data_IF_601415232630
#
_entry.id   IF_601415232630
#
_cell.length_a   1.000
_cell.length_b   1.000
_cell.length_c   1.000
_cell.angle_alpha   90.00
_cell.angle_beta   90.00
_cell.angle_gamma   90.00
#
_symmetry.space_group_name_H-M   'P 1'
#
loop_
_entity.id
_entity.type
_entity.pdbx_description
1 polymer ?
#
# COMPACT_ATOMS: atom_id res chain seq x y z
N UNK A 1 -9.33 -3.25 6.47
CA UNK A 1 -8.18 -2.67 5.63
C UNK A 1 -7.91 -1.19 5.60
N UNK A 2 -6.83 -0.70 5.52
CA UNK A 2 -6.02 0.24 6.80
C UNK A 2 -5.94 1.51 5.85
N UNK A 3 -7.00 2.44 6.39
CA UNK A 3 -7.10 3.63 5.77
C UNK A 3 -6.02 4.61 5.76
N UNK A 4 -5.70 5.77 4.56
CA UNK A 4 -4.64 6.47 4.75
C UNK A 4 -4.25 7.19 5.96
N UNK A 5 -5.19 7.44 6.93
CA UNK A 5 -4.93 7.98 7.96
C UNK A 5 -4.67 6.86 9.49
N UNK A 6 -5.16 5.41 9.55
CA UNK A 6 -5.15 4.84 10.19
C UNK A 6 -6.00 4.77 11.28
N UNK A 7 -7.13 5.50 10.91
CA UNK A 7 -8.21 5.47 11.95
C UNK A 7 -9.13 4.39 12.04
N UNK A 8 -9.86 3.86 13.09
CA UNK A 8 -11.18 3.35 12.54
C UNK A 8 -12.54 3.70 12.04
N UNK A 9 -13.42 3.00 11.84
CA UNK A 9 -15.01 3.77 11.28
C UNK A 9 -15.70 4.60 12.55
N UNK A 10 -14.95 4.50 13.63
CA UNK A 10 -15.51 5.49 14.93
C UNK A 10 -15.45 7.01 14.92
N UNK A 11 -13.85 6.59 14.34
CA UNK A 11 -12.85 7.94 14.29
C UNK A 11 -12.49 8.87 13.20
N UNK A 12 -13.92 8.91 12.50
CA UNK A 12 -14.25 9.78 10.74
C UNK A 12 -15.65 10.06 11.09
N UNK A 13 -15.84 11.11 10.12
CA UNK A 13 -17.51 11.67 10.05
C UNK A 13 -18.09 10.84 8.95
N UNK A 14 -16.98 10.24 7.74
CA UNK A 14 -17.87 9.84 6.64
C UNK A 14 -16.97 8.69 6.12
N UNK A 15 -17.49 7.31 6.02
CA UNK A 15 -16.70 6.11 5.62
C UNK A 15 -17.63 5.23 4.18
N UNK A 16 -16.69 5.40 3.08
CA UNK A 16 -16.85 4.91 2.24
C UNK A 16 -16.90 3.70 2.00
N UNK A 17 -17.42 2.52 2.16
CA UNK A 17 -16.81 1.14 1.70
C UNK A 17 -16.90 0.86 0.15
N UNK A 18 -16.01 0.23 -0.44
CA UNK A 18 -16.02 -0.08 -1.99
C UNK A 18 -15.75 -1.64 -1.50
N UNK A 19 -15.75 -2.82 -3.44
CA UNK A 19 -15.61 -4.03 -2.89
C UNK A 19 -14.14 -3.82 -2.97
N UNK A 20 -14.01 -5.35 -2.77
CA UNK A 20 -12.67 -5.90 -2.06
C UNK A 20 -12.63 -5.28 -0.49
N UNK A 21 -13.15 -4.97 0.22
CA UNK A 21 -13.04 -4.42 1.10
C UNK A 21 -12.33 -3.23 1.76
N UNK A 22 -12.15 -2.61 0.67
CA UNK A 22 -11.45 -1.38 0.71
C UNK A 22 -12.27 -0.23 0.95
N UNK A 23 -11.92 0.60 1.77
CA UNK A 23 -12.45 1.74 2.72
C UNK A 23 -11.61 2.97 2.43
N UNK A 24 -12.62 4.28 2.39
CA UNK A 24 -12.16 5.22 2.26
C UNK A 24 -12.93 6.23 3.02
N UNK A 25 -11.99 7.47 4.07
CA UNK A 25 -12.72 8.35 5.09
C UNK A 25 -12.93 9.38 4.19
N UNK A 26 -13.50 10.65 4.68
CA UNK A 26 -13.60 11.98 4.46
C UNK A 26 -12.36 12.42 4.62
N UNK A 27 -11.41 12.64 5.09
CA UNK A 27 -10.30 13.27 5.21
C UNK A 27 -9.37 12.46 4.28
N UNK A 28 -9.43 11.06 3.84
CA UNK A 28 -8.65 10.73 2.89
C UNK A 28 -9.07 11.21 1.60
N UNK A 29 -10.54 11.41 1.39
CA UNK A 29 -11.08 11.88 0.38
C UNK A 29 -10.25 13.34 -0.13
N UNK A 30 -10.38 14.41 1.11
CA UNK A 30 -9.96 15.51 0.85
C UNK A 30 -8.41 15.49 0.69
N UNK A 31 -7.44 15.04 1.30
CA UNK A 31 -6.56 14.62 1.06
C UNK A 31 -6.14 14.50 0.10
N UNK A 32 -6.29 13.38 -0.80
CA UNK A 32 -6.42 13.24 -2.03
C UNK A 32 -6.55 14.17 -2.85
N UNK A 33 -7.48 14.73 -2.83
CA UNK A 33 -8.37 15.77 -3.54
C UNK A 33 -7.30 16.72 -3.62
N UNK A 34 -6.36 17.23 -2.20
CA UNK A 34 -5.67 18.07 -2.66
C UNK A 34 -4.57 18.30 -3.13
N UNK A 35 -4.18 17.07 -3.20
CA UNK A 35 -2.96 16.58 -3.53
C UNK A 35 -3.23 16.15 -4.94
N UNK A 36 -4.05 15.74 -5.60
CA UNK A 36 -4.29 15.62 -7.44
C UNK A 36 -4.63 17.00 -7.79
N UNK A 37 -5.16 18.24 -6.86
CA UNK A 37 -5.06 19.79 -7.35
C UNK A 37 -3.96 20.30 -7.47
N UNK A 38 -2.81 19.74 -6.89
CA UNK A 38 -1.29 20.67 -6.61
C UNK A 38 -1.55 21.55 -5.31
N UNK A 39 -2.38 21.54 -4.85
CA UNK A 39 -2.83 22.67 -3.45
C UNK A 39 -1.23 21.89 -2.16
N UNK A 40 -1.65 21.23 -2.08
CA UNK A 40 -0.84 20.26 -1.06
C UNK A 40 -0.21 19.55 -1.76
N UNK A 41 1.44 19.46 -1.06
CA UNK A 41 2.53 18.41 -1.06
C UNK A 41 1.94 16.73 -0.74
N UNK A 42 2.67 16.04 -1.00
CA UNK A 42 2.49 14.65 -0.21
C UNK A 42 3.35 15.06 1.24
N UNK A 43 2.64 14.42 2.25
CA UNK A 43 3.12 14.49 3.64
C UNK A 43 4.57 14.05 3.03
N UNK A 44 5.62 14.75 3.11
CA UNK A 44 6.70 13.72 2.97
C UNK A 44 7.32 13.80 3.97
N UNK A 45 6.90 14.09 5.26
CA UNK A 45 7.78 13.41 6.69
C UNK A 45 6.85 12.33 7.01
N UNK A 46 6.89 11.41 7.03
CA UNK A 46 6.47 10.03 7.90
C UNK A 46 7.30 10.18 8.75
N UNK A 47 6.84 10.49 10.21
CA UNK A 47 8.31 10.41 11.56
C UNK A 47 7.48 9.40 12.25
N UNK A 48 7.90 8.22 12.22
CA UNK A 48 7.51 7.09 13.44
C UNK A 48 7.69 7.69 14.49
N UNK A 49 8.68 8.62 14.77
CA UNK A 49 8.69 8.92 16.35
C UNK A 49 7.88 9.71 17.00
N UNK A 50 7.33 10.54 16.43
CA UNK A 50 5.79 11.65 17.00
C UNK A 50 4.35 10.72 16.79
N UNK A 51 4.38 9.42 16.54
CA UNK A 51 3.29 8.73 16.86
C UNK A 51 3.34 7.60 17.97
N UNK A 52 1.88 7.61 18.46
CA UNK A 52 1.76 6.57 19.86
C UNK A 52 2.57 5.20 19.50
N UNK A 53 3.00 4.18 20.40
CA UNK A 53 3.44 3.10 20.11
C UNK A 53 1.93 2.13 19.99
N UNK A 54 1.64 2.44 20.77
CA UNK A 54 0.41 1.10 20.58
C UNK A 54 -0.43 1.32 19.27
N UNK A 55 -0.86 2.49 18.62
CA UNK A 55 -1.03 2.66 16.89
C UNK A 55 0.04 1.96 16.10
N UNK A 56 1.31 2.19 16.28
CA UNK A 56 1.88 0.75 15.61
C UNK A 56 1.67 -0.66 15.96
N UNK A 57 1.71 -0.96 17.01
CA UNK A 57 1.15 -2.36 17.53
C UNK A 57 -0.56 -3.01 17.01
N UNK A 58 -1.16 -1.67 16.71
CA UNK A 58 -2.52 -2.01 16.34
C UNK A 58 -2.59 -2.07 14.38
N UNK A 59 -1.23 -1.68 14.02
CA UNK A 59 -0.87 -1.24 12.79
C UNK A 59 -0.30 -2.66 12.42
N UNK A 60 0.48 -3.46 13.21
CA UNK A 60 1.38 -4.47 12.16
C UNK A 60 0.78 -5.56 11.53
N UNK A 61 -0.82 -5.49 12.00
CA UNK A 61 -1.28 -6.85 11.38
C UNK A 61 -2.41 -6.60 10.11
N UNK A 62 -2.50 -5.18 9.94
CA UNK A 62 -3.16 -4.77 8.47
C UNK A 62 -2.12 -4.29 7.41
N UNK A 63 -0.77 -3.65 7.97
CA UNK A 63 0.57 -3.57 7.25
C UNK A 63 1.31 -4.83 7.02
N UNK A 64 0.92 -6.31 7.64
CA UNK A 64 1.34 -7.23 6.92
C UNK A 64 0.59 -7.88 5.88
N UNK A 65 -0.56 -8.41 6.28
CA UNK A 65 -1.89 -7.72 5.01
C UNK A 65 -1.83 -7.64 3.91
N UNK A 66 -1.52 -6.40 4.08
CA UNK A 66 -0.98 -5.57 2.60
C UNK A 66 0.41 -6.26 2.16
N UNK A 67 1.46 -6.14 2.95
CA UNK A 67 2.79 -7.14 2.38
C UNK A 67 2.34 -8.23 1.66
N UNK A 68 2.08 -9.03 2.58
CA UNK A 68 1.16 -10.39 1.90
C UNK A 68 0.61 -10.51 1.02
N UNK A 69 -0.35 -9.25 0.24
CA UNK A 69 -1.36 -9.03 -0.83
C UNK A 69 -0.14 -8.76 -2.35
N UNK A 70 0.20 -7.88 -2.01
CA UNK A 70 1.38 -7.74 -3.00
C UNK A 70 2.26 -8.35 -3.13
N UNK A 71 2.63 -9.11 -2.04
CA UNK A 71 3.80 -10.31 -2.62
C UNK A 71 2.97 -11.48 -3.46
N UNK A 72 1.83 -11.37 -3.26
CA UNK A 72 0.76 -12.64 -4.45
C UNK A 72 0.67 -12.26 -5.19
N UNK A 73 0.01 -10.53 -5.16
CA UNK A 73 0.02 -9.82 -6.60
C UNK A 73 1.37 -10.23 -7.57
N UNK A 74 1.90 -9.77 -6.88
CA UNK A 74 3.96 -9.81 -7.67
C UNK A 74 3.93 -10.93 -8.42
N UNK A 75 3.88 -12.30 -7.62
CA UNK A 75 3.98 -13.29 -8.40
C UNK A 75 3.11 -13.91 -9.05
N UNK A 76 2.26 -13.40 -8.98
CA UNK A 76 1.11 -13.66 -10.17
C UNK A 76 1.33 -13.06 -11.75
N UNK A 77 1.80 -11.64 -11.70
CA UNK A 77 2.22 -10.90 -12.34
C UNK A 77 3.99 -11.74 -13.08
N UNK A 78 4.69 -12.38 -12.19
CA UNK A 78 5.76 -12.84 -12.23
C UNK A 78 5.62 -14.23 -13.47
N UNK A 79 4.39 -14.98 -12.77
CA UNK A 79 4.36 -15.84 -13.26
C UNK A 79 3.50 -15.80 -15.02
N UNK A 80 2.46 -14.92 -14.99
CA UNK A 80 2.20 -14.58 -16.22
C UNK A 80 3.09 -14.30 -16.87
N UNK A 81 4.35 -13.58 -16.91
CA UNK A 81 5.46 -12.98 -17.32
C UNK A 81 6.23 -14.26 -17.91
N UNK A 82 6.50 -15.41 -17.04
CA UNK A 82 6.92 -16.73 -17.01
C UNK A 82 6.08 -17.08 -18.47
N UNK A 83 4.94 -17.52 -18.17
CA UNK A 83 4.07 -18.23 -18.78
C UNK A 83 4.37 -17.41 -20.50
N UNK A 84 4.22 -16.06 -20.92
CA UNK A 84 4.86 -15.49 -21.51
C UNK A 84 6.36 -15.74 -22.56
N UNK A 85 7.03 -16.48 -21.56
CA UNK A 85 8.22 -16.63 -22.02
C UNK A 85 9.12 -15.68 -22.00
N UNK A 86 8.74 -14.62 -21.44
CA UNK A 86 9.82 -13.32 -20.86
C UNK A 86 11.33 -13.68 -20.31
N UNK A 87 12.31 -13.33 -20.55
CA UNK A 87 13.50 -13.84 -19.97
C UNK A 87 13.84 -12.97 -18.58
N UNK A 88 14.28 -14.60 -17.47
CA UNK A 88 14.28 -14.07 -16.58
C UNK A 88 14.81 -12.74 -16.38
N UNK A 89 16.00 -12.44 -17.34
CA UNK A 89 17.03 -10.91 -17.31
C UNK A 89 16.32 -9.76 -17.11
N UNK A 90 15.34 -10.20 -17.89
CA UNK A 90 14.24 -9.14 -18.30
C UNK A 90 13.16 -8.79 -16.94
N UNK A 91 13.03 -9.69 -16.33
CA UNK A 91 11.62 -9.85 -15.06
C UNK A 91 12.97 -9.26 -13.94
N UNK A 92 14.07 -9.83 -13.77
CA UNK A 92 15.13 -9.40 -12.93
C UNK A 92 15.22 -7.96 -12.51
N UNK A 93 15.52 -7.14 -13.85
CA UNK A 93 16.33 -6.24 -13.99
C UNK A 93 15.54 -5.05 -13.16
N UNK A 94 13.88 -4.35 -13.47
CA UNK A 94 13.35 -3.71 -12.66
C UNK A 94 12.91 -4.11 -11.11
N UNK A 95 13.03 -5.83 -10.75
CA UNK A 95 13.03 -5.74 -9.44
C UNK A 95 14.58 -5.60 -8.68
N UNK A 96 15.59 -5.18 -9.25
CA UNK A 96 17.08 -5.13 -8.82
C UNK A 96 17.46 -6.36 -7.93
N UNK A 97 17.02 -7.66 -8.29
CA UNK A 97 17.37 -8.65 -7.67
C UNK A 97 18.51 -9.37 -8.86
N UNK A 98 19.84 -9.84 -8.73
CA UNK A 98 20.50 -10.12 -9.15
C UNK A 98 19.92 -11.40 -9.78
N UNK A 99 19.70 -12.16 -10.86
CA UNK A 99 19.82 -13.94 -10.83
C UNK A 99 20.77 -14.92 -10.42
N UNK A 100 20.33 -15.26 -9.28
CA UNK A 100 21.45 -16.03 -8.40
C UNK A 100 20.53 -17.03 -9.31
N UNK A 101 21.73 -17.81 -9.87
CA UNK A 101 21.68 -19.19 -10.47
C UNK A 101 22.24 -19.63 -9.99
N UNK A 102 21.29 -21.01 -8.85
CA UNK A 102 22.35 -22.62 -8.47
C UNK A 102 20.81 -23.32 -8.86
#
# INVERSE_FOLDING_TARGET
MPFILWKSEREVAKLAAGPGGIHICDACVEASRLFMSGTAALPRDFDPATWPTDRFVAALGPLHATAEAHREHLAEIVDTLRHREVSWAKIAEPLGVSCQTA
#
